data_IF_067097115090
#
_entry.id   IF_067097115090
#
_cell.length_a   1.000
_cell.length_b   1.000
_cell.length_c   1.000
_cell.angle_alpha   90.00
_cell.angle_beta   90.00
_cell.angle_gamma   90.00
#
_symmetry.space_group_name_H-M   'P 1'
#
loop_
_entity.id
_entity.type
_entity.pdbx_description
1 polymer ?
#
# COMPACT_ATOMS: atom_id res chain seq x y z
N UNK A 1 20.01 11.65 3.55
CA UNK A 1 18.89 11.57 4.08
C UNK A 1 18.97 12.43 5.48
N UNK A 2 18.18 13.33 5.34
CA UNK A 2 18.21 14.69 6.28
C UNK A 2 17.53 14.17 7.58
N UNK A 3 18.01 15.28 8.66
CA UNK A 3 17.33 15.03 10.20
C UNK A 3 16.54 13.91 10.43
N UNK A 4 16.73 13.69 11.48
CA UNK A 4 15.43 12.43 12.05
C UNK A 4 14.74 12.55 12.53
N UNK A 5 13.57 12.60 11.70
CA UNK A 5 12.00 13.27 12.17
C UNK A 5 11.40 12.82 13.12
N UNK A 6 10.66 13.53 13.67
CA UNK A 6 10.01 12.98 15.29
C UNK A 6 9.23 11.88 14.89
N UNK A 7 8.88 12.12 13.51
CA UNK A 7 7.72 10.46 12.64
C UNK A 7 7.65 10.57 12.12
N UNK A 8 8.36 9.24 11.84
CA UNK A 8 8.54 8.18 9.65
C UNK A 8 7.51 7.44 9.38
N UNK A 9 7.05 7.75 8.64
CA UNK A 9 5.59 6.73 7.93
C UNK A 9 6.55 6.29 6.68
N UNK A 10 6.26 4.64 6.25
CA UNK A 10 6.25 4.88 5.09
C UNK A 10 4.94 3.67 4.61
N UNK A 11 4.91 4.24 3.46
CA UNK A 11 3.46 3.64 2.45
C UNK A 11 4.33 3.12 1.34
N UNK A 12 3.48 1.83 1.28
CA UNK A 12 2.96 0.92 0.36
C UNK A 12 1.84 0.45 0.02
N UNK A 13 2.27 0.17 -1.66
CA UNK A 13 0.72 0.09 -2.48
C UNK A 13 1.18 -0.07 -3.88
N UNK A 14 -0.06 -0.09 -4.55
CA UNK A 14 0.03 0.27 -6.08
C UNK A 14 -0.27 2.25 -6.59
N UNK A 15 -0.50 1.74 -7.97
CA UNK A 15 -1.08 3.64 -8.23
C UNK A 15 -1.74 4.54 -7.54
N UNK A 16 -2.68 3.61 -6.67
CA UNK A 16 -3.38 4.27 -6.04
C UNK A 16 -2.59 4.73 -5.04
N UNK A 17 -1.54 4.20 -4.49
CA UNK A 17 -0.74 4.68 -3.45
C UNK A 17 0.27 6.08 -4.43
N UNK A 18 0.80 5.74 -5.13
CA UNK A 18 1.17 6.46 -6.25
C UNK A 18 1.03 7.94 -5.97
N UNK A 19 -0.69 7.61 -6.45
CA UNK A 19 -1.14 8.92 -6.58
C UNK A 19 -1.32 9.30 -8.44
N UNK A 20 -1.56 8.44 -9.34
CA UNK A 20 -1.57 8.38 -10.82
C UNK A 20 -3.07 9.15 -10.34
N UNK A 21 -2.56 9.99 -11.57
CA UNK A 21 -3.64 11.11 -12.00
C UNK A 21 -4.06 12.25 -11.26
N UNK A 22 -3.45 12.72 -10.08
CA UNK A 22 -3.56 13.16 -9.12
C UNK A 22 -2.36 14.54 -8.70
N UNK A 23 -2.44 15.78 -8.66
CA UNK A 23 -0.66 15.96 -7.82
C UNK A 23 -0.22 15.53 -6.53
N UNK A 24 1.10 15.49 -6.43
CA UNK A 24 1.74 14.78 -5.18
C UNK A 24 1.24 15.10 -4.05
N UNK A 25 0.54 16.28 -4.14
CA UNK A 25 0.37 17.07 -2.60
C UNK A 25 -1.09 16.66 -2.52
N UNK A 26 -2.19 16.05 -3.49
CA UNK A 26 -3.59 15.63 -3.46
C UNK A 26 -3.43 13.98 -3.18
N UNK A 27 -2.17 13.36 -3.21
CA UNK A 27 -1.77 11.92 -3.14
C UNK A 27 -2.25 11.33 -1.74
N UNK A 28 -3.24 10.43 -0.65
CA UNK A 28 -2.90 10.07 0.31
C UNK A 28 -1.97 10.00 1.36
N UNK A 29 -0.76 9.51 0.84
CA UNK A 29 0.42 9.91 1.65
C UNK A 29 1.11 11.02 1.52
N UNK A 30 0.99 11.71 0.82
CA UNK A 30 1.52 12.99 1.16
C UNK A 30 0.19 13.82 2.11
N UNK A 31 -1.04 13.81 1.78
CA UNK A 31 -2.30 14.01 2.38
C UNK A 31 -2.35 14.01 4.15
N UNK A 32 -1.42 12.19 3.96
CA UNK A 32 -1.25 11.82 5.62
C UNK A 32 -0.39 12.98 6.63
N UNK A 33 0.00 12.93 5.48
CA UNK A 33 1.74 13.66 5.97
C UNK A 33 1.28 14.85 6.98
N UNK A 34 0.78 16.01 6.03
CA UNK A 34 0.08 17.47 6.28
C UNK A 34 -1.19 17.20 7.29
N UNK A 35 -1.78 15.96 7.32
CA UNK A 35 -2.61 15.44 8.60
C UNK A 35 -2.08 15.65 10.51
N UNK A 36 -1.13 14.76 9.94
CA UNK A 36 -0.30 14.51 11.02
C UNK A 36 0.82 15.31 11.51
N UNK A 37 1.43 16.09 11.12
CA UNK A 37 2.29 17.35 11.14
C UNK A 37 1.57 18.46 11.75
N UNK A 38 0.08 18.70 11.25
CA UNK A 38 -0.87 19.81 11.61
C UNK A 38 -1.39 19.55 12.78
N UNK A 39 -1.76 18.17 13.48
CA UNK A 39 -2.00 17.58 14.60
C UNK A 39 -0.65 17.78 15.61
N UNK A 40 -0.25 17.36 15.66
CA UNK A 40 1.76 17.17 16.92
C UNK A 40 2.46 17.86 16.61
N UNK A 41 2.43 19.36 15.77
CA UNK A 41 3.41 20.16 15.24
C UNK A 41 4.97 19.63 15.34
N UNK A 42 4.65 18.07 15.13
CA UNK A 42 6.37 17.42 14.71
C UNK A 42 6.64 17.38 13.61
N UNK A 43 7.74 17.32 13.20
CA UNK A 43 8.52 17.21 12.01
C UNK A 43 8.40 15.41 11.44
N UNK A 44 7.27 15.61 10.41
CA UNK A 44 7.18 13.95 10.01
C UNK A 44 7.54 13.77 8.10
N UNK A 45 8.71 12.62 8.76
CA UNK A 45 8.92 12.45 7.09
C UNK A 45 7.98 11.15 6.61
N UNK A 46 8.14 11.30 5.04
CA UNK A 46 6.83 10.29 4.10
C UNK A 46 7.97 9.31 3.85
N UNK A 47 8.35 8.43 3.49
CA UNK A 47 8.65 7.18 2.75
C UNK A 47 7.35 6.70 1.64
N UNK A 48 7.02 6.94 0.29
CA UNK A 48 6.11 6.41 -0.31
C UNK A 48 7.31 5.73 -1.43
N UNK A 49 6.95 4.38 -1.00
CA UNK A 49 7.68 3.03 -1.96
C UNK A 49 6.88 2.33 -2.93
N UNK A 50 5.67 2.51 -3.15
CA UNK A 50 4.32 2.96 -4.13
C UNK A 50 4.82 2.02 -5.12
N UNK A 51 4.41 1.50 -6.18
CA UNK A 51 4.71 1.86 -7.26
C UNK A 51 3.75 0.90 -8.70
N UNK A 52 3.62 1.71 -9.46
CA UNK A 52 2.20 1.02 -10.55
C UNK A 52 2.33 -0.19 -10.96
N UNK A 53 0.88 -0.88 -10.88
CA UNK A 53 0.55 -2.30 -11.37
C UNK A 53 1.11 -3.24 -10.32
N UNK A 54 1.82 -2.79 -8.86
CA UNK A 54 2.19 -3.85 -7.96
C UNK A 54 1.57 -4.43 -7.81
N UNK A 55 2.19 -6.13 -7.32
CA UNK A 55 1.68 -6.77 -6.61
C UNK A 55 1.10 -6.67 -5.28
N UNK A 56 0.75 -7.80 -4.36
CA UNK A 56 0.62 -8.13 -3.07
C UNK A 56 2.19 -8.33 -2.22
N UNK A 57 3.09 -9.12 -3.57
CA UNK A 57 4.22 -9.70 -3.24
C UNK A 57 5.48 -8.51 -3.12
N UNK A 58 5.31 -7.39 -4.22
CA UNK A 58 6.18 -6.29 -4.41
C UNK A 58 5.92 -5.58 -3.35
N UNK A 59 4.39 -5.08 -2.57
CA UNK A 59 4.49 -4.71 -1.20
C UNK A 59 5.45 -5.52 0.25
N UNK A 60 5.45 -6.55 0.49
CA UNK A 60 6.07 -7.30 1.52
C UNK A 60 7.67 -7.46 0.75
N UNK A 61 8.10 -7.73 -0.09
CA UNK A 61 9.52 -7.80 -0.66
C UNK A 61 10.01 -6.22 -0.41
N UNK A 62 9.40 -5.01 -0.81
CA UNK A 62 9.52 -3.97 -0.54
C UNK A 62 9.84 -3.31 0.67
N UNK A 63 8.83 -3.62 1.51
CA UNK A 63 9.32 -3.41 2.87
C UNK A 63 9.88 -4.13 3.74
N UNK A 64 10.18 -5.08 3.69
CA UNK A 64 10.71 -6.31 3.72
C UNK A 64 12.52 -5.63 3.88
N UNK A 65 13.01 -5.16 2.68
CA UNK A 65 13.89 -4.83 2.22
C UNK A 65 14.55 -3.39 2.60
N UNK A 66 13.67 -2.13 2.82
CA UNK A 66 13.62 -0.92 3.22
C UNK A 66 13.09 -0.63 5.23
N UNK A 67 12.73 -1.79 5.47
CA UNK A 67 12.31 -1.27 6.99
C UNK A 67 12.96 -1.25 8.08
N UNK A 68 14.55 -1.92 7.98
CA UNK A 68 15.55 -1.95 8.97
C UNK A 68 16.17 -0.35 8.33
N UNK A 69 16.25 -0.38 7.16
CA UNK A 69 16.64 1.22 6.90
C UNK A 69 16.50 3.05 7.09
N UNK A 70 14.92 2.68 7.16
CA UNK A 70 13.87 3.38 7.22
C UNK A 70 13.76 3.57 8.59
N UNK A 71 13.63 2.51 9.76
CA UNK A 71 13.20 1.95 10.61
C UNK A 71 11.66 3.08 11.25
N UNK A 72 10.64 2.86 10.44
CA UNK A 72 9.24 3.92 10.41
C UNK A 72 8.82 3.66 11.91
N UNK A 73 8.45 4.23 12.28
CA UNK A 73 7.11 4.78 13.05
C UNK A 73 5.48 3.67 12.60
N UNK A 74 5.21 3.76 11.88
CA UNK A 74 4.29 3.59 11.30
C UNK A 74 4.38 2.70 9.42
N UNK A 75 3.89 1.82 9.31
CA UNK A 75 3.75 1.33 8.16
C UNK A 75 2.18 1.54 7.55
N UNK A 76 2.20 2.13 6.62
CA UNK A 76 0.94 1.98 5.87
C UNK A 76 0.16 1.54 4.72
N UNK A 77 -0.23 0.28 4.32
CA UNK A 77 -0.50 -0.60 3.04
C UNK A 77 -1.77 0.20 2.82
N UNK A 78 -1.82 0.46 1.57
CA UNK A 78 -2.95 0.41 0.31
C UNK A 78 -2.92 -1.01 -0.28
N UNK A 79 -3.50 -1.77 -0.39
CA UNK A 79 -3.57 -3.54 -0.96
C UNK A 79 -3.53 -3.24 -2.39
N UNK A 80 -2.67 -3.80 -3.15
CA UNK A 80 -3.29 -3.89 -4.74
C UNK A 80 -4.44 -4.85 -4.96
N UNK A 81 -4.53 -5.17 -5.88
CA UNK A 81 -5.64 -6.35 -6.43
C UNK A 81 -4.91 -7.40 -6.00
N UNK A 82 -4.76 -8.65 -5.72
CA UNK A 82 -4.18 -9.62 -5.49
C UNK A 82 -4.11 -10.90 -6.55
N UNK A 83 -4.81 -10.09 -7.79
CA UNK A 83 -5.04 -10.59 -9.03
C UNK A 83 -3.62 -10.65 -9.81
N UNK A 84 -2.58 -9.38 -9.11
CA UNK A 84 -1.58 -9.49 -9.48
C UNK A 84 -0.26 -10.05 -8.86
N UNK A 85 0.60 -11.00 -9.44
CA UNK A 85 1.82 -11.82 -8.91
C UNK A 85 3.03 -11.46 -9.65
N UNK A 86 4.35 -11.39 -8.53
CA UNK A 86 5.56 -11.21 -9.22
C UNK A 86 5.95 -12.77 -10.29
N UNK A 87 6.63 -12.57 -11.14
CA UNK A 87 7.17 -13.75 -11.61
C UNK A 87 8.60 -13.07 -12.04
N UNK A 88 9.55 -14.16 -11.17
CA UNK A 88 11.00 -14.29 -11.74
C UNK A 88 11.08 -13.78 -13.66
N UNK A 89 11.95 -13.10 -13.97
CA UNK A 89 12.09 -12.62 -15.46
C UNK A 89 13.42 -13.21 -15.81
N UNK A 90 13.36 -13.99 -16.73
CA UNK A 90 14.89 -14.50 -17.74
C UNK A 90 15.44 -13.60 -17.77
N UNK A 91 15.28 -12.15 -18.15
CA UNK A 91 16.19 -11.18 -18.26
C UNK A 91 16.55 -10.29 -17.18
N UNK A 92 17.56 -10.36 -16.37
CA UNK A 92 18.30 -9.37 -15.57
C UNK A 92 17.97 -9.51 -14.16
N UNK A 93 17.72 -10.66 -13.72
CA UNK A 93 17.40 -11.14 -12.18
C UNK A 93 15.86 -10.09 -11.39
N UNK A 94 14.95 -10.10 -12.32
CA UNK A 94 14.33 -8.65 -11.51
C UNK A 94 12.94 -9.76 -11.96
N UNK A 95 12.15 -9.00 -10.98
CA UNK A 95 10.89 -9.80 -10.78
C UNK A 95 10.13 -8.84 -11.39
N UNK A 96 9.13 -9.54 -12.70
CA UNK A 96 8.06 -8.85 -13.35
C UNK A 96 6.54 -9.11 -13.11
N UNK A 97 5.94 -8.00 -12.38
CA UNK A 97 4.44 -8.25 -12.37
C UNK A 97 3.78 -8.69 -13.39
N UNK A 98 3.05 -9.82 -13.31
CA UNK A 98 1.93 -10.16 -14.35
C UNK A 98 0.46 -10.47 -13.58
N UNK A 99 -0.49 -9.74 -14.35
CA UNK A 99 -2.13 -9.63 -13.65
C UNK A 99 -2.48 -11.10 -14.95
N UNK A 100 -2.91 -11.75 -13.98
CA UNK A 100 -3.93 -13.21 -14.46
C UNK A 100 -5.09 -12.54 -14.71
N UNK A 101 -5.65 -11.53 -15.16
CA UNK A 101 -6.58 -11.38 -15.55
C UNK A 101 -6.03 -11.07 -16.86
N UNK A 102 -5.30 -10.51 -17.09
CA UNK A 102 -4.65 -9.73 -18.97
C UNK A 102 -3.70 -10.86 -19.96
N UNK A 103 -3.46 -11.99 -18.89
CA UNK A 103 -2.31 -12.56 -19.53
C UNK A 103 -2.99 -13.70 -19.96
N UNK A 104 -3.24 -14.24 -21.44
CA UNK A 104 -3.93 -15.60 -22.13
C UNK A 104 -2.80 -16.65 -21.74
N UNK A 105 -1.22 -16.77 -21.80
CA UNK A 105 -0.49 -17.73 -21.74
C UNK A 105 -0.23 -17.96 -19.81
N UNK A 106 -1.01 -17.22 -18.68
CA UNK A 106 -1.62 -18.08 -17.49
C UNK A 106 -2.36 -18.92 -17.59
N UNK A 107 -1.92 -20.15 -17.26
CA UNK A 107 -2.21 -21.56 -17.44
C UNK A 107 -3.79 -20.92 -16.14
N UNK A 108 -5.06 -21.09 -17.09
CA UNK A 108 -6.49 -20.75 -16.65
C UNK A 108 -7.04 -21.74 -15.55
N UNK A 109 -6.54 -23.04 -15.29
CA UNK A 109 -6.57 -23.94 -14.69
C UNK A 109 -5.80 -23.55 -12.92
N UNK A 110 -4.99 -22.48 -12.92
CA UNK A 110 -4.47 -21.94 -11.92
C UNK A 110 -5.67 -20.36 -10.94
N UNK A 111 -5.97 -20.21 -11.92
CA UNK A 111 -6.37 -18.69 -11.68
C UNK A 111 -7.32 -18.77 -11.55
N UNK A 112 -8.75 -19.54 -11.59
CA UNK A 112 -10.34 -20.02 -11.28
C UNK A 112 -10.31 -20.52 -9.91
N UNK A 113 -9.83 -20.15 -9.21
CA UNK A 113 -9.71 -20.36 -7.48
C UNK A 113 -9.25 -19.21 -6.65
N UNK A 114 -10.96 -18.68 -5.91
CA UNK A 114 -10.85 -17.81 -5.17
C UNK A 114 -9.94 -17.85 -3.83
N UNK A 115 -9.77 -19.51 -3.84
CA UNK A 115 -8.77 -19.80 -2.69
C UNK A 115 -6.97 -19.53 -2.63
N UNK A 116 -7.07 -19.24 -4.33
CA UNK A 116 -5.16 -18.97 -4.15
C UNK A 116 -5.12 -17.27 -4.06
N UNK A 117 -6.27 -16.26 -4.45
CA UNK A 117 -6.41 -15.35 -3.80
C UNK A 117 -6.48 -15.05 -2.12
N UNK A 118 -7.11 -15.74 -1.67
CA UNK A 118 -7.22 -15.03 -0.35
C UNK A 118 -5.82 -16.40 0.30
N UNK A 119 -5.38 -16.99 -0.16
CA UNK A 119 -3.59 -17.50 0.31
C UNK A 119 -3.07 -16.58 0.06
N UNK A 120 -2.84 -16.11 -1.08
CA UNK A 120 -1.59 -14.75 -1.35
C UNK A 120 -1.92 -13.80 -0.89
N UNK A 121 -2.95 -13.20 -0.38
CA UNK A 121 -3.41 -12.45 0.47
C UNK A 121 -2.96 -12.45 2.00
N UNK A 122 -3.62 -13.46 2.64
CA UNK A 122 -3.16 -13.85 3.60
C UNK A 122 -1.98 -14.28 3.74
N UNK A 123 -0.98 -14.72 3.19
CA UNK A 123 0.13 -15.33 3.27
C UNK A 123 0.85 -14.04 3.83
N UNK A 124 0.57 -12.77 2.61
CA UNK A 124 1.27 -11.82 2.53
C UNK A 124 1.16 -10.71 3.76
N UNK A 125 0.23 -10.62 4.51
CA UNK A 125 -0.78 -9.83 5.46
C UNK A 125 -0.02 -10.30 6.60
N UNK A 126 0.23 -11.63 7.08
CA UNK A 126 1.00 -12.19 8.06
C UNK A 126 1.92 -11.87 8.00
N UNK A 127 3.35 -12.06 7.05
CA UNK A 127 4.52 -11.69 6.58
C UNK A 127 4.63 -9.95 6.71
N UNK A 128 3.66 -9.97 6.83
CA UNK A 128 3.78 -8.11 6.40
C UNK A 128 3.71 -7.72 8.55
N UNK A 129 2.75 -8.04 8.82
CA UNK A 129 2.27 -8.48 10.66
C UNK A 129 3.62 -8.70 11.08
N UNK A 130 4.13 -9.67 10.53
CA UNK A 130 5.32 -10.14 11.61
C UNK A 130 6.40 -9.45 11.31
N UNK A 131 7.02 -8.60 10.20
CA UNK A 131 8.03 -8.08 9.87
C UNK A 131 7.94 -6.48 10.51
N UNK A 132 6.65 -5.90 10.37
CA UNK A 132 6.35 -4.84 11.04
C UNK A 132 6.55 -4.93 12.81
N UNK A 133 5.79 -5.95 13.43
CA UNK A 133 6.48 -6.16 14.89
C UNK A 133 7.78 -6.16 15.35
N UNK A 134 8.39 -6.80 14.37
CA UNK A 134 9.73 -7.20 14.99
C UNK A 134 10.38 -6.23 14.63
N UNK A 135 9.98 -5.37 13.81
CA UNK A 135 10.82 -3.79 13.40
C UNK A 135 10.42 -2.80 14.92
N UNK A 136 9.41 -3.36 15.88
CA UNK A 136 8.37 -2.63 16.09
C UNK A 136 7.85 -1.48 16.08
N UNK A 137 6.94 -1.35 14.43
CA UNK A 137 6.28 -0.54 13.32
C UNK A 137 4.81 -0.57 13.97
N UNK A 138 3.58 -0.13 13.97
CA UNK A 138 2.72 0.00 13.80
C UNK A 138 2.52 0.28 12.35
N UNK A 139 1.94 -1.34 12.22
CA UNK A 139 1.02 -1.91 10.88
C UNK A 139 -0.18 -1.40 10.54
N UNK A 140 -0.78 -0.43 9.75
CA UNK A 140 -2.14 -0.24 9.57
C UNK A 140 -2.19 -0.28 7.83
N UNK A 141 -3.58 -1.30 7.38
CA UNK A 141 -3.33 -1.57 6.06
C UNK A 141 -5.12 -1.79 5.41
N UNK A 142 -4.97 -0.92 4.36
CA UNK A 142 -6.64 -0.69 3.85
C UNK A 142 -6.75 -1.55 2.15
N UNK A 143 -7.65 -1.98 1.78
CA UNK A 143 -8.12 -2.22 0.22
C UNK A 143 -8.93 -1.65 -0.54
N UNK A 144 -8.75 -1.80 -1.42
CA UNK A 144 -10.23 -1.09 -2.68
C UNK A 144 -10.85 -2.70 -2.85
N UNK A 145 -10.39 -4.04 -2.21
CA UNK A 145 -11.79 -5.23 -2.65
C UNK A 145 -12.29 -5.27 -1.38
N UNK A 146 -13.77 -5.50 -1.72
CA UNK A 146 -14.50 -5.45 -0.46
C UNK A 146 -14.80 -6.79 0.41
N UNK A 147 -14.47 -7.67 -0.46
CA UNK A 147 -14.02 -9.20 -0.23
C UNK A 147 -13.26 -9.46 0.78
N UNK A 148 -11.92 -8.61 1.11
CA UNK A 148 -10.93 -8.41 1.55
C UNK A 148 -10.78 -7.34 2.99
N UNK A 149 -12.06 -6.87 3.28
CA UNK A 149 -12.16 -5.97 4.26
C UNK A 149 -12.08 -6.48 5.79
N UNK A 150 -12.88 -7.57 5.85
CA UNK A 150 -12.89 -8.31 6.77
C UNK A 150 -11.53 -8.98 7.52
N UNK A 151 -10.63 -8.98 6.98
CA UNK A 151 -9.21 -9.61 7.14
C UNK A 151 -8.24 -8.50 7.47
N UNK A 152 -8.61 -7.69 7.49
CA UNK A 152 -7.71 -5.90 7.77
C UNK A 152 -8.44 -4.84 8.85
N UNK A 153 -8.46 -4.01 9.35
CA UNK A 153 -8.32 -2.93 9.98
C UNK A 153 -8.66 -1.86 9.26
N UNK A 154 -9.64 -2.13 7.80
CA UNK A 154 -9.64 -1.31 6.93
C UNK A 154 -11.38 -1.11 6.67
N UNK A 155 -11.54 0.07 6.02
CA UNK A 155 -13.35 0.18 5.74
C UNK A 155 -12.93 0.07 3.69
N UNK A 156 -14.05 -0.47 3.31
CA UNK A 156 -14.53 0.20 2.04
C UNK A 156 -14.26 1.43 1.71
N UNK A 157 -13.38 1.50 0.74
CA UNK A 157 -13.64 3.38 0.27
C UNK A 157 -13.99 3.06 -1.33
N UNK A 158 -15.65 3.38 -1.59
CA UNK A 158 -15.59 3.67 -3.38
C UNK A 158 -14.94 4.62 -3.75
N UNK A 159 -14.88 4.55 -5.16
CA UNK A 159 -14.07 5.69 -5.59
C UNK A 159 -15.62 6.44 -6.07
N UNK A 160 -15.33 7.71 -5.21
CA UNK A 160 -16.55 9.09 -5.58
C UNK A 160 -15.97 9.92 -6.11
N UNK A 161 -15.17 10.09 -6.57
CA UNK A 161 -14.45 10.51 -7.91
C UNK A 161 -13.29 9.91 -8.68
N UNK A 162 -13.31 10.39 -10.34
CA UNK A 162 -12.18 10.11 -10.88
C UNK A 162 -11.35 11.04 -10.89
N UNK A 163 -9.60 10.80 -11.22
CA UNK A 163 -8.79 11.81 -11.23
C UNK A 163 -8.43 11.96 -12.80
N UNK A 164 -7.24 12.89 -13.30
CA UNK A 164 -7.54 13.14 -14.43
C UNK A 164 -7.42 12.66 -15.35
N UNK A 165 -7.22 11.13 -15.20
CA UNK A 165 -6.50 10.63 -16.61
C UNK A 165 -7.88 9.43 -16.97
N UNK A 166 -9.02 9.64 -15.77
CA UNK A 166 -10.33 9.20 -16.00
C UNK A 166 -10.64 7.39 -15.39
N UNK A 167 -9.78 6.91 -15.18
CA UNK A 167 -9.42 5.73 -14.65
C UNK A 167 -8.60 5.66 -13.32
N UNK A 168 -8.25 6.37 -12.64
CA UNK A 168 -7.90 6.51 -11.42
C UNK A 168 -8.94 7.04 -9.79
N UNK A 169 -9.07 6.84 -8.73
CA UNK A 169 -9.49 7.45 -7.87
C UNK A 169 -8.80 8.89 -7.79
N UNK A 170 -9.92 9.82 -7.58
CA UNK A 170 -9.72 11.53 -7.69
C UNK A 170 -9.70 11.95 -6.31
N UNK A 171 -9.14 13.03 -6.27
CA UNK A 171 -8.34 14.07 -4.99
C UNK A 171 -9.21 13.76 -3.63
N UNK A 172 -10.70 13.75 -3.65
CA UNK A 172 -12.14 13.56 -2.69
C UNK A 172 -11.39 11.65 -1.89
N UNK A 173 -11.41 10.66 -2.58
CA UNK A 173 -10.85 9.41 -2.24
C UNK A 173 -9.59 9.39 -2.12
N UNK A 174 -8.10 10.20 -2.13
CA UNK A 174 -7.63 10.51 -1.83
C UNK A 174 -7.43 10.97 -0.12
N UNK A 175 -8.07 12.12 -0.21
CA UNK A 175 -8.29 12.59 1.62
C UNK A 175 -9.08 11.59 2.47
N UNK A 176 -10.07 10.92 2.18
CA UNK A 176 -10.52 9.93 2.64
C UNK A 176 -9.54 8.69 3.05
N UNK A 177 -8.99 8.15 2.38
CA UNK A 177 -7.89 7.36 2.50
C UNK A 177 -6.82 8.23 3.52
N UNK A 178 -6.68 9.29 3.65
CA UNK A 178 -5.34 10.36 4.33
C UNK A 178 -6.16 9.76 5.68
N UNK A 179 -7.35 10.35 5.25
CA UNK A 179 -7.94 10.68 7.14
C UNK A 179 -8.41 9.25 7.81
N UNK A 180 -8.45 7.81 6.89
CA UNK A 180 -8.67 6.61 7.85
C UNK A 180 -7.07 6.35 7.96
N UNK A 181 -6.01 6.40 7.41
CA UNK A 181 -4.49 6.07 8.07
C UNK A 181 -4.45 7.25 9.62
N UNK A 182 -5.37 8.45 9.05
CA UNK A 182 -4.68 9.46 9.90
C UNK A 182 -5.47 9.34 11.69
N UNK A 183 -6.73 8.56 11.35
CA UNK A 183 -7.67 7.93 12.49
C UNK A 183 -6.56 6.98 13.60
N UNK A 184 -6.01 5.87 12.73
CA UNK A 184 -5.58 4.92 13.80
C UNK A 184 -4.34 5.73 13.90
N UNK A 185 -3.45 6.31 13.43
CA UNK A 185 -2.09 6.63 13.86
C UNK A 185 -2.56 7.57 14.70
N UNK A 186 -3.31 8.89 15.33
CA UNK A 186 -3.78 9.72 15.58
C UNK A 186 -4.05 8.68 17.42
N UNK A 187 -4.14 7.17 17.51
CA UNK A 187 -4.17 6.69 18.65
C UNK A 187 -2.85 6.23 19.14
N UNK A 188 -1.69 6.57 18.87
CA UNK A 188 -0.33 6.05 19.26
C UNK A 188 0.32 7.47 19.14
N UNK A 189 0.18 8.83 18.98
CA UNK A 189 0.89 9.95 18.94
C UNK A 189 0.53 11.08 19.89
#
# INVERSE_FOLDING_TARGET
FDEKSDINILTCGCSHTVGVGVNQHEAWPFVLKELVKKHTEKTVSIHNLATSGASVDYVVRTVHKTIDILNPDFVCVFWPPVVRVEMPSNENDKAVTQSFLRDDNFPKNFVNKYWLQDYLFHKNLVLLQALTTANKSKFISNTVIESMVDDIDGDYFPADSTARDGLHPGPNWHKTGAEFYFKHINQHI
#
